data_IF_690648153505
#
_entry.id   IF_690648153505
#
_cell.length_a   1.000
_cell.length_b   1.000
_cell.length_c   1.000
_cell.angle_alpha   90.00
_cell.angle_beta   90.00
_cell.angle_gamma   90.00
#
_symmetry.space_group_name_H-M   'P 1'
#
loop_
_entity.id
_entity.type
_entity.pdbx_description
1 polymer ?
#
# COMPACT_ATOMS: atom_id res chain seq x y z
N UNK A 1 -19.85 6.94 -4.95
CA UNK A 1 -19.10 6.22 -5.59
C UNK A 1 -17.68 6.09 -5.83
N UNK A 2 -16.93 5.71 -5.20
CA UNK A 2 -15.72 5.69 -5.30
C UNK A 2 -15.15 5.35 -6.60
N UNK A 3 -15.08 6.61 -7.82
CA UNK A 3 -14.85 5.93 -9.39
C UNK A 3 -14.32 4.82 -9.86
N UNK A 4 -14.26 5.01 -11.41
CA UNK A 4 -12.89 4.18 -11.91
C UNK A 4 -11.63 4.76 -11.41
N UNK A 5 -10.92 3.73 -11.24
CA UNK A 5 -9.43 3.86 -10.90
C UNK A 5 -9.08 4.08 -12.64
N UNK A 6 -7.59 4.85 -12.44
CA UNK A 6 -6.89 4.94 -13.62
C UNK A 6 -6.42 3.88 -13.89
N UNK A 7 -5.93 3.10 -14.96
CA UNK A 7 -5.26 2.07 -15.64
C UNK A 7 -3.76 2.08 -16.13
N UNK A 8 -3.04 2.65 -15.76
CA UNK A 8 -1.57 3.09 -16.23
C UNK A 8 -0.81 1.51 -16.55
N UNK A 9 -0.18 1.64 -17.38
CA UNK A 9 0.97 0.39 -17.54
C UNK A 9 2.47 1.10 -16.47
N UNK A 10 3.28 0.30 -16.75
CA UNK A 10 4.52 0.05 -15.29
C UNK A 10 4.55 1.51 -15.99
N UNK A 11 5.42 1.70 -17.14
CA UNK A 11 6.13 2.41 -17.52
C UNK A 11 5.50 4.19 -17.95
N UNK A 12 3.87 4.47 -17.63
CA UNK A 12 3.35 5.37 -17.70
C UNK A 12 3.21 5.83 -16.10
N UNK A 13 3.34 4.75 -15.43
CA UNK A 13 3.28 4.61 -13.49
C UNK A 13 4.88 5.22 -13.25
N UNK A 14 6.11 4.79 -13.25
CA UNK A 14 7.11 5.13 -13.44
C UNK A 14 7.46 6.42 -13.97
N UNK A 15 7.29 6.69 -15.09
CA UNK A 15 7.43 8.28 -15.56
C UNK A 15 6.81 9.12 -14.89
N UNK A 16 4.97 9.00 -14.56
CA UNK A 16 4.54 9.89 -13.52
C UNK A 16 5.52 10.13 -12.22
N UNK A 17 5.54 9.02 -11.39
CA UNK A 17 6.40 8.59 -10.19
C UNK A 17 7.55 9.74 -10.35
N UNK A 18 8.53 9.90 -11.63
CA UNK A 18 9.20 10.58 -11.72
C UNK A 18 9.36 11.81 -11.85
N UNK A 19 8.25 12.28 -12.69
CA UNK A 19 8.33 13.67 -12.95
C UNK A 19 7.50 14.45 -11.53
N UNK A 20 6.74 13.71 -10.90
CA UNK A 20 6.42 14.30 -9.60
C UNK A 20 6.91 14.54 -8.66
N UNK A 21 8.75 13.78 -8.79
CA UNK A 21 9.49 13.89 -7.81
C UNK A 21 9.26 12.80 -6.59
N UNK A 22 8.18 11.64 -6.75
CA UNK A 22 7.54 11.19 -5.27
C UNK A 22 8.95 10.52 -4.97
N UNK A 23 8.98 10.84 -3.20
CA UNK A 23 10.04 9.98 -2.57
C UNK A 23 9.49 8.84 -1.30
N UNK A 24 9.69 8.06 -1.42
CA UNK A 24 9.53 6.88 0.12
C UNK A 24 9.21 7.55 1.10
N UNK A 25 7.99 7.49 1.72
CA UNK A 25 7.47 8.22 2.72
C UNK A 25 8.15 7.81 4.38
N UNK A 26 8.88 6.02 3.80
CA UNK A 26 9.85 5.82 5.07
C UNK A 26 10.83 5.74 5.81
N UNK A 27 11.12 7.29 5.97
CA UNK A 27 12.57 7.67 6.20
C UNK A 27 13.78 8.03 5.36
N UNK A 28 13.95 6.94 4.48
CA UNK A 28 15.44 6.85 3.77
C UNK A 28 14.93 7.97 2.22
N UNK A 29 13.81 8.37 2.56
CA UNK A 29 13.31 9.15 0.90
C UNK A 29 14.06 8.42 -0.76
N UNK A 30 13.77 7.67 -0.85
CA UNK A 30 14.27 6.21 -1.78
C UNK A 30 13.67 6.84 -2.47
N UNK A 31 13.63 6.93 -3.97
CA UNK A 31 12.92 7.35 -4.80
C UNK A 31 12.55 6.38 -5.23
N UNK A 32 10.71 6.71 -5.41
CA UNK A 32 9.34 5.36 -6.05
C UNK A 32 9.49 4.89 -7.11
N UNK A 33 10.01 5.55 -8.01
CA UNK A 33 9.87 5.34 -9.51
C UNK A 33 10.94 4.40 -9.37
N UNK A 34 12.47 4.49 -9.19
CA UNK A 34 13.26 3.50 -8.91
C UNK A 34 12.76 2.30 -8.13
N UNK A 35 12.27 1.92 -7.25
CA UNK A 35 11.16 1.16 -6.71
C UNK A 35 10.44 0.35 -7.54
N UNK A 36 9.61 0.90 -8.77
CA UNK A 36 8.65 0.31 -9.36
C UNK A 36 9.69 -0.33 -10.15
N UNK A 37 10.06 0.36 -10.63
CA UNK A 37 11.14 -0.55 -11.79
C UNK A 37 11.69 -1.51 -11.19
N UNK A 38 12.46 -1.58 -10.42
CA UNK A 38 13.22 -2.56 -9.77
C UNK A 38 12.56 -4.00 -9.76
N UNK A 39 11.32 -3.75 -9.39
CA UNK A 39 10.17 -5.19 -9.21
C UNK A 39 9.46 -5.31 -10.41
N UNK A 40 9.66 -4.84 -11.60
CA UNK A 40 9.32 -5.54 -13.02
C UNK A 40 8.98 -6.26 -13.02
N UNK A 41 8.22 -6.99 -13.81
CA UNK A 41 8.01 -8.32 -14.08
C UNK A 41 7.97 -9.77 -13.16
N UNK A 42 7.75 -9.11 -11.50
CA UNK A 42 7.83 -10.00 -10.73
C UNK A 42 6.59 -10.67 -10.26
N UNK A 43 5.65 -9.76 -10.30
CA UNK A 43 4.26 -9.80 -9.84
C UNK A 43 4.13 -9.68 -8.62
N UNK A 44 4.96 -9.48 -7.80
CA UNK A 44 4.87 -9.30 -6.02
C UNK A 44 3.90 -8.53 -5.78
N UNK A 45 3.21 -8.91 -4.72
CA UNK A 45 2.14 -8.39 -4.14
C UNK A 45 2.63 -6.72 -3.53
N UNK A 46 1.85 -6.03 -3.62
CA UNK A 46 2.02 -4.23 -2.83
C UNK A 46 1.63 -4.53 -1.52
N UNK A 47 2.52 -4.19 -0.63
CA UNK A 47 2.47 -4.09 0.94
C UNK A 47 1.97 -2.50 0.90
N UNK A 48 1.32 -2.11 1.93
CA UNK A 48 0.67 -0.93 2.30
C UNK A 48 1.30 -1.33 3.95
N UNK A 49 2.59 -0.54 4.43
CA UNK A 49 2.94 -0.67 5.42
C UNK A 49 2.16 0.64 6.66
N UNK A 50 0.88 0.08 7.46
CA UNK A 50 0.65 0.85 7.87
C UNK A 50 1.32 1.45 9.14
N UNK A 51 2.75 0.83 9.59
CA UNK A 51 3.46 1.06 10.92
C UNK A 51 3.97 1.75 11.30
N UNK A 52 3.85 3.05 11.73
CA UNK A 52 4.40 3.90 12.48
C UNK A 52 5.62 3.56 12.83
N UNK A 53 6.69 4.40 11.95
CA UNK A 53 8.41 4.10 12.71
C UNK A 53 8.35 5.30 13.78
N UNK A 54 7.80 6.25 13.59
CA UNK A 54 8.51 7.66 14.57
C UNK A 54 6.61 7.65 15.54
N UNK A 55 6.61 7.20 16.79
CA UNK A 55 5.41 7.37 17.52
C UNK A 55 5.05 8.82 17.77
N UNK A 56 5.45 9.55 17.00
CA UNK A 56 5.18 11.36 17.29
C UNK A 56 4.51 11.93 15.98
N UNK A 57 4.82 11.21 14.69
CA UNK A 57 4.29 11.38 13.20
C UNK A 57 2.75 11.03 13.24
N UNK A 58 2.23 10.24 13.48
CA UNK A 58 0.68 10.04 13.52
C UNK A 58 0.02 9.95 11.90
N UNK A 59 0.52 10.57 11.22
CA UNK A 59 0.79 10.22 9.78
C UNK A 59 -0.11 9.43 9.49
N UNK A 60 0.46 8.27 9.07
CA UNK A 60 -0.26 6.96 8.28
C UNK A 60 -1.47 6.62 9.20
N UNK A 61 -1.37 6.85 10.13
CA UNK A 61 -2.45 6.33 11.30
C UNK A 61 -3.86 7.37 10.60
N UNK A 62 -3.76 8.88 10.33
CA UNK A 62 -4.51 9.60 9.92
C UNK A 62 -5.08 9.62 8.67
N UNK A 63 -4.37 8.92 7.79
CA UNK A 63 -4.29 8.90 6.21
C UNK A 63 -5.29 7.63 6.44
N UNK A 64 -5.05 6.45 6.81
CA UNK A 64 -5.39 4.69 6.93
C UNK A 64 -6.90 5.32 7.82
N UNK A 65 -7.22 5.93 9.26
CA UNK A 65 -8.98 5.94 9.54
C UNK A 65 -9.18 7.52 9.05
N UNK A 66 -9.01 8.27 8.20
CA UNK A 66 -9.72 9.29 7.35
C UNK A 66 -9.90 9.38 6.40
N UNK A 67 -9.13 8.77 5.36
CA UNK A 67 -8.62 8.77 4.13
C UNK A 67 -8.26 7.34 3.35
N UNK A 68 -8.95 6.22 3.99
CA UNK A 68 -8.43 5.02 3.61
C UNK A 68 -8.40 4.71 2.07
N UNK A 69 -9.32 5.24 1.60
CA UNK A 69 -9.17 5.07 0.10
C UNK A 69 -8.14 5.65 -0.91
N UNK A 70 -7.88 6.44 -0.09
CA UNK A 70 -6.64 7.37 -0.91
C UNK A 70 -5.08 6.37 -1.14
N UNK A 71 -5.02 5.87 -0.17
CA UNK A 71 -4.00 5.14 0.14
C UNK A 71 -4.53 3.49 -0.43
N UNK A 72 -5.44 2.91 -0.54
CA UNK A 72 -5.91 2.02 -1.23
C UNK A 72 -6.29 1.86 -2.69
N UNK A 73 -6.75 2.87 -3.21
CA UNK A 73 -6.58 3.39 -4.59
C UNK A 73 -5.16 3.42 -5.13
N UNK A 74 -4.12 3.84 -4.71
CA UNK A 74 -2.53 3.92 -5.02
C UNK A 74 -2.24 2.67 -5.21
N UNK A 75 -2.47 2.22 -3.77
CA UNK A 75 -1.97 0.43 -3.96
C UNK A 75 -2.85 -0.38 -5.04
N UNK A 76 -3.61 -0.24 -5.04
CA UNK A 76 -4.40 -1.08 -6.40
C UNK A 76 -3.49 -0.79 -7.90
N UNK A 77 -3.72 0.70 -7.84
CA UNK A 77 -2.99 1.09 -9.38
C UNK A 77 -1.42 0.76 -9.19
N UNK A 78 -1.13 0.44 -8.56
CA UNK A 78 0.50 -0.05 -8.12
C UNK A 78 0.50 -1.20 -8.51
N UNK A 79 -0.14 -1.80 -7.58
CA UNK A 79 -0.85 -3.48 -8.00
C UNK A 79 -0.85 -3.68 -9.69
N UNK A 80 -1.76 -3.31 -10.13
CA UNK A 80 -2.28 -3.32 -11.73
C UNK A 80 -1.34 -2.93 -12.58
N UNK A 81 -0.65 -2.13 -12.49
CA UNK A 81 0.84 -1.71 -13.39
C UNK A 81 2.05 -2.64 -13.05
N UNK A 82 2.05 -3.30 -12.06
CA UNK A 82 2.87 -4.23 -11.57
C UNK A 82 2.43 -5.61 -12.03
N UNK A 83 1.62 -5.77 -12.63
CA UNK A 83 0.78 -7.22 -13.28
C UNK A 83 0.48 -7.98 -12.11
N UNK A 84 0.29 -7.74 -10.89
CA UNK A 84 -0.40 -8.25 -9.48
C UNK A 84 -1.65 -7.88 -9.11
N UNK A 85 -2.50 -9.21 -8.77
CA UNK A 85 -3.68 -9.01 -8.00
C UNK A 85 -3.70 -9.21 -6.23
N UNK A 86 -2.43 -8.77 -5.89
CA UNK A 86 -2.60 -8.73 -4.41
C UNK A 86 -2.31 -7.53 -3.70
N UNK A 87 -2.94 -7.15 -2.86
CA UNK A 87 -2.53 -6.31 -2.01
C UNK A 87 -2.70 -6.53 -0.72
N UNK A 88 -1.77 -5.95 0.34
CA UNK A 88 -1.39 -6.45 1.48
C UNK A 88 -1.27 -4.92 2.69
N UNK A 89 -2.28 -4.80 3.27
CA UNK A 89 -2.46 -3.69 3.93
C UNK A 89 -1.93 -4.12 5.63
N UNK A 90 -0.79 -3.87 5.99
CA UNK A 90 -0.28 -4.36 7.14
C UNK A 90 -0.60 -3.58 8.22
N UNK A 91 -1.12 -3.70 9.50
CA UNK A 91 -1.69 -2.76 10.30
C UNK A 91 -1.23 -2.96 11.88
N UNK A 92 -0.56 -2.73 12.88
CA UNK A 92 -0.27 -3.42 13.67
C UNK A 92 -1.82 -3.64 15.04
N UNK A 93 -1.85 -4.31 15.21
CA UNK A 93 -2.93 -5.13 16.21
C UNK A 93 -3.51 -3.83 17.04
N UNK A 94 -2.77 -3.16 17.60
CA UNK A 94 -2.50 -2.33 18.59
C UNK A 94 -3.62 -0.94 18.06
N UNK A 95 -4.23 -0.76 17.02
CA UNK A 95 -5.33 0.01 15.92
C UNK A 95 -6.08 -0.64 15.64
N UNK A 96 -7.01 -0.88 16.50
CA UNK A 96 -8.43 -1.83 16.01
C UNK A 96 -9.25 -0.40 15.20
N UNK A 97 -8.74 0.48 15.46
CA UNK A 97 -10.48 1.66 14.96
C UNK A 97 -9.69 1.74 13.35
N UNK A 98 -8.18 1.95 13.34
CA UNK A 98 -7.81 1.72 12.24
C UNK A 98 -8.11 0.56 11.14
N UNK A 99 -8.19 -0.13 11.75
CA UNK A 99 -8.38 -2.08 11.29
C UNK A 99 -10.17 -1.62 11.05
N UNK A 100 -10.92 -1.32 11.62
CA UNK A 100 -12.10 -1.15 11.25
C UNK A 100 -12.37 -0.34 10.00
N UNK A 101 -11.67 0.71 9.66
CA UNK A 101 -12.17 2.12 8.86
C UNK A 101 -11.30 1.43 7.71
N UNK A 102 -10.26 0.59 7.71
CA UNK A 102 -9.72 0.37 6.29
C UNK A 102 -10.65 -1.34 5.89
N UNK A 103 -11.17 -1.70 7.24
CA UNK A 103 -12.05 -2.74 6.23
C UNK A 103 -13.13 -2.23 5.67
N UNK A 104 -13.80 -1.46 6.55
CA UNK A 104 -15.16 -0.82 5.83
C UNK A 104 -14.75 -0.44 3.93
N UNK A 105 -13.56 0.71 4.20
CA UNK A 105 -12.97 1.20 2.89
C UNK A 105 -13.34 -0.30 1.45
N UNK A 106 -12.31 -1.50 2.38
CA UNK A 106 -12.12 -2.60 1.24
C UNK A 106 -13.62 -2.98 0.93
N UNK A 107 -14.49 -2.98 1.74
CA UNK A 107 -15.72 -3.51 1.52
C UNK A 107 -16.65 -1.91 0.84
N UNK A 108 -16.74 -1.19 0.62
CA UNK A 108 -17.03 0.07 -0.13
C UNK A 108 -16.39 -0.26 -1.23
N UNK A 109 -15.20 -0.60 -1.48
CA UNK A 109 -14.38 -0.27 -2.40
C UNK A 109 -14.50 -1.54 -3.67
N UNK A 110 -15.00 -2.72 -2.82
CA UNK A 110 -15.11 -3.88 -3.53
C UNK A 110 -14.75 -4.08 -5.21
N UNK A 111 -13.62 -4.40 -5.12
CA UNK A 111 -12.10 -4.52 -6.31
C UNK A 111 -12.38 -5.72 -6.90
N UNK A 112 -12.81 -5.81 -8.30
CA UNK A 112 -12.83 -7.15 -8.70
C UNK A 112 -11.89 -8.06 -9.14
N UNK A 113 -10.96 -7.09 -9.66
CA UNK A 113 -9.54 -7.63 -10.49
C UNK A 113 -8.37 -7.57 -8.99
N UNK A 114 -8.10 -6.45 -8.08
CA UNK A 114 -6.98 -7.03 -7.40
C UNK A 114 -7.60 -7.03 -5.99
N UNK A 115 -7.14 -8.50 -5.40
CA UNK A 115 -7.79 -8.66 -4.01
C UNK A 115 -7.18 -8.33 -2.57
N UNK A 116 -7.78 -6.98 -1.87
CA UNK A 116 -7.00 -6.82 -0.94
C UNK A 116 -7.13 -7.04 0.58
N UNK A 117 -6.70 -7.52 1.38
CA UNK A 117 -6.30 -7.61 2.70
C UNK A 117 -5.90 -7.11 3.85
N UNK A 118 -6.71 -7.55 5.21
CA UNK A 118 -5.60 -6.75 6.42
C UNK A 118 -4.65 -7.94 7.03
N UNK A 119 -3.09 -7.22 7.03
CA UNK A 119 -2.69 -8.27 8.28
C UNK A 119 -2.74 -7.28 9.04
N UNK A 120 -3.37 -8.01 10.47
CA UNK A 120 -2.93 -7.86 12.00
C UNK A 120 -1.69 -8.10 12.72
N UNK A 121 -0.73 -7.52 12.85
CA UNK A 121 0.14 -8.39 14.19
C UNK A 121 1.08 -7.24 14.73
N UNK A 122 1.95 -7.27 14.89
CA UNK A 122 2.86 -6.59 15.70
C UNK A 122 3.24 -4.60 15.02
N UNK A 123 3.86 -4.04 15.85
CA UNK A 123 3.73 -2.99 15.96
C UNK A 123 4.98 -2.24 15.20
N UNK A 124 5.81 -3.25 14.81
CA UNK A 124 6.64 -2.35 13.89
C UNK A 124 7.04 -3.53 12.63
N UNK A 125 6.90 -2.97 11.75
CA UNK A 125 7.33 -3.81 10.54
C UNK A 125 8.98 -3.84 9.94
N UNK A 126 9.60 -4.46 10.19
CA UNK A 126 11.39 -4.46 9.85
C UNK A 126 11.14 -5.17 8.41
N UNK A 127 11.88 -4.69 7.56
CA UNK A 127 12.52 -5.10 6.42
C UNK A 127 12.57 -6.27 5.99
N UNK A 128 13.02 -7.52 6.93
CA UNK A 128 12.99 -8.95 7.05
C UNK A 128 11.75 -9.44 7.09
N UNK A 129 10.74 -9.05 7.77
CA UNK A 129 9.38 -9.20 7.54
C UNK A 129 8.69 -9.36 6.74
N UNK A 130 8.44 -8.57 6.08
CA UNK A 130 8.47 -8.92 4.25
C UNK A 130 7.71 -10.35 3.22
N UNK A 131 9.14 -10.66 4.00
CA UNK A 131 8.97 -12.10 2.96
C UNK A 131 8.02 -13.14 3.78
N UNK A 132 7.83 -12.68 5.63
CA UNK A 132 7.28 -13.76 6.76
C UNK A 132 5.59 -13.33 6.36
N UNK A 133 5.38 -11.87 5.89
CA UNK A 133 3.76 -11.35 5.65
C UNK A 133 3.52 -12.18 4.39
N UNK A 134 4.16 -12.66 3.17
CA UNK A 134 3.65 -12.65 2.20
C UNK A 134 3.93 -14.30 2.18
N UNK A 135 4.61 -15.04 3.02
CA UNK A 135 4.53 -16.37 3.62
C UNK A 135 3.53 -16.63 4.58
N UNK A 136 2.45 -15.79 5.19
CA UNK A 136 1.59 -16.38 5.95
C UNK A 136 0.18 -16.04 5.31
N UNK A 137 0.13 -15.92 3.88
CA UNK A 137 -1.08 -15.11 3.33
C UNK A 137 -1.47 -15.67 1.98
#
# INVERSE_FOLDING_TARGET
>A
MWGLLPTPDLDRLVGAAEWAGVMGAGGAGFPTARKLASVAGTKAPVIVNGSEGESASGKDTVLLLHVPHLVLDGAVISARALGSRRVIVRIPESRPQVIAAVAAAIDERHDKGVRITINAGADTFIAGEASAVISSL
#
